data_IF_762009784770
#
_entry.id   IF_762009784770
#
_cell.length_a   1.000
_cell.length_b   1.000
_cell.length_c   1.000
_cell.angle_alpha   90.00
_cell.angle_beta   90.00
_cell.angle_gamma   90.00
#
_symmetry.space_group_name_H-M   'P 1'
#
loop_
_entity.id
_entity.type
_entity.pdbx_description
1 polymer ?
#
# COMPACT_ATOMS: atom_id res chain seq x y z
N UNK A 1 1.40 48.07 -29.58
CA UNK A 1 1.68 47.82 -28.41
C UNK A 1 0.80 46.14 -28.04
N UNK A 2 0.19 46.26 -28.41
CA UNK A 2 -0.52 44.96 -28.29
C UNK A 2 -0.82 43.52 -29.27
N UNK A 3 -0.02 43.57 -30.05
CA UNK A 3 -0.02 42.39 -30.89
C UNK A 3 1.45 41.55 -30.27
N UNK A 4 2.49 42.22 -29.74
CA UNK A 4 3.94 42.02 -29.10
C UNK A 4 3.15 41.20 -27.93
N UNK A 5 2.49 41.45 -27.11
CA UNK A 5 2.00 40.91 -25.71
C UNK A 5 1.06 39.35 -26.13
N UNK A 6 -0.05 39.81 -27.41
CA UNK A 6 -0.86 38.42 -27.64
C UNK A 6 0.49 36.82 -27.91
N UNK A 7 1.36 37.51 -28.82
CA UNK A 7 2.23 36.60 -29.09
C UNK A 7 3.17 36.05 -28.40
N UNK A 8 3.68 36.86 -27.06
CA UNK A 8 4.27 36.10 -25.96
C UNK A 8 3.21 35.10 -25.44
N UNK A 9 2.05 35.76 -24.94
CA UNK A 9 0.85 35.25 -24.23
C UNK A 9 1.11 33.13 -24.54
N UNK A 10 0.83 33.25 -26.13
CA UNK A 10 0.69 32.25 -26.72
C UNK A 10 2.17 31.05 -26.70
N UNK A 11 2.99 31.78 -26.81
CA UNK A 11 4.46 31.77 -27.15
C UNK A 11 4.52 30.35 -25.35
N UNK A 12 4.10 30.53 -23.95
CA UNK A 12 3.77 30.70 -22.76
C UNK A 12 3.30 29.19 -23.17
N UNK A 13 2.04 29.82 -23.43
CA UNK A 13 0.81 28.80 -23.59
C UNK A 13 1.38 27.20 -23.59
N UNK A 14 2.07 27.36 -25.16
CA UNK A 14 3.03 26.43 -25.83
C UNK A 14 3.59 25.64 -25.26
N UNK A 15 4.52 26.58 -24.50
CA UNK A 15 5.96 26.33 -23.75
C UNK A 15 5.22 25.25 -22.51
N UNK A 16 4.23 25.61 -22.15
CA UNK A 16 3.42 25.05 -20.68
C UNK A 16 2.96 23.63 -20.91
N UNK A 17 2.45 23.91 -22.17
CA UNK A 17 1.53 22.58 -22.72
C UNK A 17 2.57 21.71 -23.06
N UNK A 18 3.54 21.56 -23.78
CA UNK A 18 4.90 20.62 -24.51
C UNK A 18 5.35 20.39 -22.96
N UNK A 19 5.21 20.70 -21.85
CA UNK A 19 6.11 20.36 -20.75
C UNK A 19 5.17 19.71 -20.12
N UNK A 20 3.83 19.71 -20.07
CA UNK A 20 2.78 18.78 -19.60
C UNK A 20 2.51 17.65 -20.36
N UNK A 21 2.82 17.76 -21.87
CA UNK A 21 3.13 16.67 -22.90
C UNK A 21 4.42 15.86 -22.42
N UNK A 22 5.06 16.32 -22.13
CA UNK A 22 6.47 15.75 -22.20
C UNK A 22 6.64 14.88 -20.59
N UNK A 23 6.10 15.69 -19.45
CA UNK A 23 5.45 14.86 -17.90
C UNK A 23 4.76 14.37 -18.18
N UNK A 24 3.92 14.04 -19.06
CA UNK A 24 2.97 12.59 -19.37
C UNK A 24 3.45 11.43 -19.97
N UNK A 25 4.96 12.05 -21.15
CA UNK A 25 5.55 11.32 -21.41
C UNK A 25 6.59 10.66 -20.56
N UNK A 26 6.79 11.17 -19.65
CA UNK A 26 8.00 10.59 -18.77
C UNK A 26 7.30 10.10 -17.72
N UNK A 27 6.22 10.16 -16.83
CA UNK A 27 5.31 9.73 -16.22
C UNK A 27 4.55 8.12 -16.59
N UNK A 28 4.33 8.53 -18.46
CA UNK A 28 4.15 7.38 -18.90
C UNK A 28 5.05 6.57 -19.14
N UNK A 29 6.38 6.63 -19.41
CA UNK A 29 7.93 6.01 -19.34
C UNK A 29 8.24 4.81 -17.75
N UNK A 30 7.50 5.81 -16.86
CA UNK A 30 8.05 5.50 -15.39
C UNK A 30 6.94 4.29 -15.29
N UNK A 31 5.60 4.50 -15.59
CA UNK A 31 5.07 3.27 -15.47
C UNK A 31 4.92 1.85 -16.36
N UNK A 32 6.08 2.41 -17.46
CA UNK A 32 6.52 0.66 -18.02
C UNK A 32 7.62 0.48 -17.83
N UNK A 33 8.30 0.97 -16.32
CA UNK A 33 10.02 0.12 -16.24
C UNK A 33 8.91 -1.50 -15.01
N UNK A 34 7.77 -1.57 -15.29
CA UNK A 34 7.59 -3.04 -14.23
C UNK A 34 6.20 -3.52 -14.92
N UNK A 35 6.52 -4.50 -14.97
CA UNK A 35 5.05 -5.64 -15.13
C UNK A 35 5.11 -6.96 -14.25
N UNK A 36 4.51 -7.63 -14.39
CA UNK A 36 4.10 -8.62 -13.20
C UNK A 36 4.12 -10.11 -14.02
N UNK A 37 4.56 -11.30 -13.34
CA UNK A 37 4.38 -12.38 -13.77
C UNK A 37 3.57 -13.77 -12.83
N UNK A 38 2.57 -14.02 -13.02
CA UNK A 38 1.95 -14.94 -12.40
C UNK A 38 2.30 -16.39 -12.41
N UNK A 39 2.28 -16.87 -10.90
CA UNK A 39 2.59 -18.66 -10.76
C UNK A 39 1.03 -19.10 -9.84
N UNK A 40 1.08 -20.06 -10.84
CA UNK A 40 -0.04 -20.56 -9.53
C UNK A 40 -1.27 -20.42 -10.15
N UNK A 41 -2.53 -20.75 -9.15
CA UNK A 41 -4.01 -20.36 -9.36
C UNK A 41 -4.41 -19.31 -7.84
N UNK A 42 -5.05 -18.12 -7.98
CA UNK A 42 -5.37 -17.43 -6.64
C UNK A 42 -6.38 -18.56 -6.27
N UNK A 43 -6.13 -17.95 -4.62
CA UNK A 43 -6.62 -18.81 -3.80
C UNK A 43 -6.65 -20.34 -3.26
N UNK A 44 -5.23 -20.82 -3.52
CA UNK A 44 -4.27 -21.49 -3.91
C UNK A 44 -2.46 -21.51 -2.84
N UNK A 45 -2.43 -22.49 -1.93
CA UNK A 45 -1.24 -21.74 -1.69
C UNK A 45 -0.01 -22.06 -2.53
N UNK A 46 -0.15 -22.47 -3.62
CA UNK A 46 0.99 -22.09 -4.94
C UNK A 46 0.46 -20.51 -5.72
N UNK A 47 0.16 -20.02 -4.79
CA UNK A 47 -0.12 -18.50 -5.89
C UNK A 47 0.54 -17.83 -5.53
N UNK A 48 1.30 -16.96 -6.26
CA UNK A 48 2.97 -16.50 -6.48
C UNK A 48 2.83 -15.18 -7.40
N UNK A 49 2.47 -14.10 -7.23
CA UNK A 49 3.06 -12.48 -8.28
C UNK A 49 4.20 -11.93 -7.96
N UNK A 50 5.04 -11.98 -9.08
CA UNK A 50 6.12 -11.29 -9.20
C UNK A 50 5.90 -10.19 -9.74
N UNK A 51 6.97 -9.36 -9.01
CA UNK A 51 7.48 -8.31 -9.73
C UNK A 51 8.73 -8.52 -10.98
N UNK A 52 8.39 -8.28 -12.11
CA UNK A 52 9.40 -8.60 -13.58
C UNK A 52 9.89 -6.62 -13.91
N UNK A 53 11.12 -6.34 -14.10
CA UNK A 53 11.75 -5.48 -14.54
C UNK A 53 11.86 -5.13 -16.10
N UNK A 54 11.69 -4.42 -16.80
CA UNK A 54 12.04 -4.28 -18.44
C UNK A 54 13.12 -5.32 -19.01
N UNK A 55 13.94 -5.52 -18.23
CA UNK A 55 14.57 -6.58 -19.30
C UNK A 55 14.37 -8.07 -18.74
N UNK A 56 13.31 -8.17 -18.03
CA UNK A 56 12.50 -9.05 -17.90
C UNK A 56 12.93 -10.22 -16.38
N UNK A 57 13.57 -9.89 -15.65
CA UNK A 57 14.80 -10.42 -14.29
C UNK A 57 13.59 -9.89 -13.44
N UNK A 58 13.45 -10.64 -12.35
CA UNK A 58 12.67 -10.91 -11.45
C UNK A 58 12.68 -9.85 -10.32
N UNK A 59 11.86 -8.96 -9.88
CA UNK A 59 12.49 -8.26 -8.80
C UNK A 59 11.83 -8.06 -7.49
N UNK A 60 11.95 -7.43 -6.48
CA UNK A 60 11.00 -7.48 -5.08
C UNK A 60 10.58 -6.46 -5.16
N UNK A 61 9.02 -6.50 -4.90
CA UNK A 61 7.89 -5.79 -4.87
C UNK A 61 8.22 -4.44 -3.15
N UNK A 62 8.93 -5.26 -3.04
CA UNK A 62 9.59 -4.53 -1.43
C UNK A 62 10.54 -3.56 -1.94
N UNK A 63 11.30 -3.79 -2.59
CA UNK A 63 12.73 -3.46 -2.38
C UNK A 63 13.37 -2.79 -3.60
N UNK A 64 12.90 -3.29 -5.21
CA UNK A 64 13.10 -2.52 -6.44
C UNK A 64 11.97 -1.57 -6.89
N UNK A 65 11.06 -1.37 -6.41
CA UNK A 65 10.14 -0.17 -6.70
C UNK A 65 10.27 0.91 -5.82
N UNK A 66 10.49 1.63 -6.17
CA UNK A 66 11.06 3.00 -5.78
C UNK A 66 9.96 3.57 -4.45
N UNK A 67 10.25 3.88 -3.41
CA UNK A 67 9.32 5.16 -2.60
C UNK A 67 9.08 6.17 -3.68
N UNK A 68 9.96 6.79 -4.46
CA UNK A 68 9.46 7.78 -4.98
C UNK A 68 8.68 9.40 -4.41
N UNK A 69 8.87 9.47 -3.46
CA UNK A 69 8.30 10.57 -2.41
C UNK A 69 8.75 11.96 -3.14
N UNK A 70 8.00 12.41 -3.52
CA UNK A 70 7.44 13.71 -3.71
C UNK A 70 7.00 14.79 -2.09
N UNK A 71 7.99 15.09 -1.32
CA UNK A 71 7.24 15.84 0.15
C UNK A 71 6.66 17.40 -0.27
N UNK A 72 6.44 17.93 -1.74
CA UNK A 72 5.64 19.19 -2.09
C UNK A 72 4.32 18.61 -2.53
N UNK A 73 3.86 17.40 -3.36
CA UNK A 73 3.28 17.06 -3.61
C UNK A 73 2.03 16.57 -2.70
N UNK A 74 3.20 15.98 -1.67
CA UNK A 74 2.75 14.37 -0.90
C UNK A 74 2.52 13.69 -1.38
N UNK A 75 3.11 12.94 -2.26
CA UNK A 75 3.22 11.69 -3.67
C UNK A 75 3.76 10.70 -3.16
N UNK A 76 3.59 9.26 -3.13
CA UNK A 76 4.63 8.41 -3.21
C UNK A 76 3.85 6.76 -4.26
N UNK A 77 5.04 6.23 -4.61
CA UNK A 77 4.16 4.99 -5.17
C UNK A 77 3.49 3.87 -3.62
N UNK A 78 2.96 3.48 -4.56
CA UNK A 78 1.84 1.86 -3.98
C UNK A 78 1.64 1.31 -4.66
N UNK A 79 2.18 -0.22 -4.14
CA UNK A 79 1.78 -1.70 -4.52
C UNK A 79 0.50 -2.00 -4.07
N UNK A 80 -0.48 -2.42 -4.96
CA UNK A 80 -1.79 -2.58 -4.76
C UNK A 80 -1.61 -4.53 -4.61
N UNK A 81 -1.78 -4.85 -3.52
CA UNK A 81 -2.13 -6.65 -2.97
C UNK A 81 -3.16 -6.89 -3.10
N UNK A 82 -4.45 -6.08 -2.40
CA UNK A 82 -5.71 -6.60 -2.50
C UNK A 82 -6.71 -5.78 -2.85
N UNK A 83 -7.30 -6.11 -4.40
CA UNK A 83 -8.25 -4.95 -4.73
C UNK A 83 -9.42 -4.97 -4.03
N UNK A 84 -10.21 -3.47 -4.11
CA UNK A 84 -11.19 -3.47 -3.30
C UNK A 84 -12.56 -4.65 -3.46
N UNK A 85 -13.06 -5.01 -2.41
CA UNK A 85 -14.15 -5.79 -2.76
C UNK A 85 -12.99 -7.45 -2.12
N UNK A 86 -12.21 -7.67 -2.52
CA UNK A 86 -11.79 -9.01 -2.22
C UNK A 86 -11.51 -9.49 -0.83
N UNK A 87 -11.90 -10.69 -0.52
CA UNK A 87 -11.78 -11.25 0.61
C UNK A 87 -10.50 -12.02 1.04
N UNK A 88 -9.98 -12.17 -0.10
CA UNK A 88 -9.03 -12.88 0.38
C UNK A 88 -7.32 -12.10 0.99
N UNK A 89 -7.01 -12.41 1.56
CA UNK A 89 -5.74 -11.30 2.19
C UNK A 89 -4.37 -11.82 1.71
N UNK A 90 -4.08 -10.91 0.71
CA UNK A 90 -2.70 -11.04 -0.21
C UNK A 90 -2.22 -10.37 0.43
N UNK A 91 -0.63 -10.18 0.40
CA UNK A 91 0.38 -9.50 1.20
C UNK A 91 1.87 -9.51 0.47
N UNK A 92 2.57 -8.25 0.40
CA UNK A 92 3.98 -8.88 -0.08
C UNK A 92 4.80 -9.70 0.86
N UNK A 93 5.27 -10.99 0.09
CA UNK A 93 5.84 -11.98 1.16
C UNK A 93 7.45 -11.56 1.73
N UNK A 94 7.38 -11.49 3.23
CA UNK A 94 8.77 -11.28 3.86
C UNK A 94 9.72 -12.37 3.57
N UNK A 95 9.33 -13.76 3.53
CA UNK A 95 10.13 -14.88 3.77
C UNK A 95 10.63 -15.55 2.35
N UNK A 96 9.87 -15.02 1.02
CA UNK A 96 10.07 -15.67 -0.03
C UNK A 96 10.99 -14.51 -0.39
N UNK A 97 12.07 -15.29 -1.70
CA UNK A 97 13.32 -14.19 -2.96
C UNK A 97 12.32 -13.41 -3.29
N UNK A 98 13.01 -12.46 -3.81
CA UNK A 98 11.46 -11.31 -4.53
C UNK A 98 11.05 -11.42 -3.97
N UNK A 99 10.23 -11.30 -2.48
CA UNK A 99 8.97 -10.78 -1.91
C UNK A 99 8.02 -10.68 -3.03
N UNK A 100 7.52 -11.71 -3.52
CA UNK A 100 5.91 -11.88 -4.53
C UNK A 100 4.85 -11.95 -3.63
N UNK A 101 3.99 -11.11 -4.65
CA UNK A 101 2.78 -11.00 -3.62
C UNK A 101 2.50 -12.50 -3.71
N UNK A 102 1.98 -12.95 -2.32
CA UNK A 102 1.05 -14.09 -1.94
C UNK A 102 -0.19 -13.86 -1.40
N UNK A 103 -1.00 -15.05 -0.70
CA UNK A 103 -1.85 -15.12 -0.06
C UNK A 103 -1.60 -15.33 1.40
N UNK A 104 -1.66 -14.69 2.57
CA UNK A 104 -1.24 -14.85 3.40
C UNK A 104 -1.92 -16.56 4.20
N UNK A 105 -1.22 -16.90 5.37
CA UNK A 105 -2.28 -18.27 5.79
C UNK A 105 -1.69 -18.20 7.10
N UNK A 106 -2.61 -19.06 8.09
CA UNK A 106 -2.81 -18.63 9.29
C UNK A 106 -2.79 -20.19 9.30
N UNK A 107 -2.10 -21.27 10.40
CA UNK A 107 -2.03 -22.86 10.78
C UNK A 107 -2.13 -23.55 9.29
N UNK A 108 -1.35 -23.33 8.52
CA UNK A 108 -1.41 -23.75 7.23
C UNK A 108 -2.68 -23.64 6.37
N UNK A 109 -3.70 -22.61 6.18
CA UNK A 109 -4.73 -22.34 6.05
C UNK A 109 -4.52 -21.03 5.52
N UNK A 110 -4.87 -20.97 4.01
CA UNK A 110 -5.50 -19.25 3.24
C UNK A 110 -6.19 -19.00 4.23
N UNK A 111 -5.68 -17.66 4.29
CA UNK A 111 -6.21 -16.31 5.25
C UNK A 111 -7.58 -15.97 4.56
N UNK A 112 -8.54 -15.15 5.05
CA UNK A 112 -9.53 -14.28 4.67
C UNK A 112 -10.18 -13.56 5.51
N UNK A 113 -10.50 -12.58 5.22
CA UNK A 113 -11.44 -11.29 6.38
C UNK A 113 -12.68 -11.88 5.89
N UNK A 114 -13.41 -11.50 7.10
CA UNK A 114 -14.68 -11.61 7.14
C UNK A 114 -15.24 -11.02 6.86
N UNK A 115 -16.72 -10.95 5.61
CA UNK A 115 -17.43 -9.66 5.79
C UNK A 115 -18.43 -9.65 7.10
N UNK A 116 -17.79 -8.16 7.73
CA UNK A 116 -19.01 -7.62 8.28
C UNK A 116 -19.85 -6.60 7.73
N UNK A 117 -20.96 -7.25 8.59
CA UNK A 117 -22.02 -6.10 8.18
C UNK A 117 -21.93 -4.53 8.26
N UNK A 118 -21.65 -3.56 7.08
CA UNK A 118 -22.20 -3.52 5.96
C UNK A 118 -21.22 -3.36 4.89
N UNK A 119 -20.43 -4.38 4.98
CA UNK A 119 -18.78 -4.20 4.48
C UNK A 119 -18.42 -5.44 4.04
N UNK A 120 -17.96 -5.56 2.58
CA UNK A 120 -17.91 -6.75 2.30
C UNK A 120 -16.34 -6.66 1.42
N UNK A 121 -15.26 -7.52 1.80
CA UNK A 121 -13.98 -7.67 2.02
C UNK A 121 -13.43 -6.53 2.42
N UNK A 122 -12.09 -6.33 1.36
CA UNK A 122 -11.61 -4.79 1.86
C UNK A 122 -12.53 -3.38 1.36
N UNK A 123 -12.75 -2.67 2.34
CA UNK A 123 -13.34 -1.54 1.59
C UNK A 123 -12.56 -0.51 0.47
N UNK A 124 -11.44 -0.79 0.63
CA UNK A 124 -10.33 0.16 -0.17
C UNK A 124 -9.40 -0.64 -1.30
N UNK A 125 -8.96 -0.25 -2.10
CA UNK A 125 -7.73 -1.02 -2.66
C UNK A 125 -6.54 -0.47 -1.77
N UNK A 126 -6.33 -1.84 -1.34
CA UNK A 126 -5.30 -1.88 0.07
C UNK A 126 -4.13 -2.30 -0.49
N UNK A 127 -2.71 -2.48 0.52
CA UNK A 127 -1.20 -2.62 -0.35
C UNK A 127 -0.58 -1.79 0.45
N UNK A 128 0.72 -1.79 0.21
CA UNK A 128 1.71 -1.37 0.61
C UNK A 128 2.87 -0.29 -0.14
N UNK A 129 3.61 0.86 0.83
CA UNK A 129 4.35 1.37 0.50
C UNK A 129 5.49 0.94 0.34
N UNK A 130 6.25 0.94 -1.06
CA UNK A 130 7.17 0.03 -1.12
C UNK A 130 8.87 1.26 -0.64
N UNK A 131 9.71 0.28 -0.19
CA UNK A 131 10.73 1.01 0.33
C UNK A 131 10.77 1.59 2.17
N UNK A 132 9.64 1.22 2.38
CA UNK A 132 9.31 1.51 3.85
C UNK A 132 9.25 -0.14 5.15
N UNK A 133 9.54 0.37 6.17
CA UNK A 133 9.69 -1.01 6.84
C UNK A 133 9.20 -0.82 8.66
N UNK A 134 8.16 -1.09 9.01
CA UNK A 134 7.62 -0.79 9.99
C UNK A 134 8.63 -1.55 11.34
N UNK A 135 9.69 -1.38 11.77
CA UNK A 135 10.46 -1.75 12.40
C UNK A 135 10.70 -2.48 13.61
N UNK A 136 10.17 -4.06 14.11
CA UNK A 136 9.70 -4.37 15.23
C UNK A 136 10.53 -3.81 16.50
N UNK A 137 12.41 -3.41 16.39
CA UNK A 137 13.18 -3.05 16.96
C UNK A 137 13.27 -1.97 17.65
N UNK A 138 12.09 -1.12 17.24
CA UNK A 138 12.34 0.53 17.50
C UNK A 138 10.91 0.29 18.71
N UNK A 139 10.72 0.71 19.56
CA UNK A 139 9.99 1.17 20.63
C UNK A 139 8.74 2.34 20.13
N UNK A 140 7.79 2.35 20.55
CA UNK A 140 7.14 4.09 19.59
C UNK A 140 6.36 3.97 20.98
N UNK A 141 6.72 5.60 21.65
CA UNK A 141 5.54 5.79 22.77
C UNK A 141 4.77 7.15 22.18
N UNK A 142 3.61 6.41 22.00
CA UNK A 142 2.64 7.63 21.21
C UNK A 142 1.82 8.12 21.89
N UNK A 143 1.93 9.51 21.97
CA UNK A 143 1.21 9.81 23.01
C UNK A 143 1.18 9.35 24.82
N UNK A 144 -0.18 9.06 25.09
CA UNK A 144 -0.17 9.02 27.03
C UNK A 144 -0.45 8.03 26.98
N UNK A 145 0.41 7.43 26.12
CA UNK A 145 -0.14 5.51 26.47
C UNK A 145 1.26 5.55 27.22
N UNK A 146 0.90 4.66 28.07
CA UNK A 146 2.61 3.96 28.67
C UNK A 146 3.19 2.74 28.32
N UNK A 147 2.35 2.27 26.89
CA UNK A 147 2.62 0.89 26.35
C UNK A 147 3.57 1.50 25.23
N UNK A 148 4.72 1.48 25.15
CA UNK A 148 5.64 1.18 24.12
C UNK A 148 5.15 -0.01 22.95
N UNK A 149 4.49 0.50 22.02
CA UNK A 149 4.54 -0.60 20.91
C UNK A 149 5.44 -0.44 19.77
N UNK A 150 5.57 -1.16 18.74
CA UNK A 150 6.54 -2.07 18.05
C UNK A 150 6.15 -2.49 16.56
N UNK A 151 6.24 -1.72 15.94
CA UNK A 151 5.99 -2.25 14.11
C UNK A 151 5.67 -3.90 13.89
N UNK A 152 4.87 -3.61 13.25
CA UNK A 152 5.00 -5.18 12.76
C UNK A 152 5.86 -6.24 11.93
N UNK A 153 6.74 -5.62 11.25
CA UNK A 153 8.35 -6.07 10.17
C UNK A 153 7.08 -6.20 8.94
N UNK A 154 6.27 -4.75 9.02
CA UNK A 154 5.70 -5.17 7.72
C UNK A 154 6.19 -3.90 6.80
N UNK A 155 6.05 -3.99 5.35
CA UNK A 155 5.99 -2.56 4.52
C UNK A 155 4.64 -1.90 4.91
N UNK A 156 5.06 -0.24 5.14
CA UNK A 156 3.31 0.45 5.45
C UNK A 156 2.56 -0.20 4.86
N UNK A 157 1.28 -0.09 5.08
CA UNK A 157 -0.04 -0.28 4.63
C UNK A 157 -0.27 0.99 4.10
N UNK A 158 -1.15 1.00 3.14
CA UNK A 158 -2.03 2.08 2.79
C UNK A 158 -3.24 1.37 2.08
N UNK A 159 -4.45 2.56 2.50
CA UNK A 159 -5.84 2.28 1.99
C UNK A 159 -6.25 3.21 0.76
N UNK A 160 -6.18 3.10 -0.39
CA UNK A 160 -6.60 3.71 -1.23
C UNK A 160 -8.18 3.88 -1.51
N UNK A 161 -8.54 5.24 -1.86
CA UNK A 161 -9.90 5.34 -1.36
C UNK A 161 -10.56 6.08 -2.66
N UNK A 162 -10.00 5.99 -3.26
CA UNK A 162 -10.18 6.51 -5.16
C UNK A 162 -11.51 5.70 -6.09
N UNK A 163 -12.31 6.29 -6.73
CA UNK A 163 -13.47 5.32 -7.52
C UNK A 163 -12.83 3.82 -8.16
N UNK A 164 -11.65 3.82 -8.73
CA UNK A 164 -11.42 2.49 -9.34
C UNK A 164 -11.48 1.20 -8.42
N UNK A 165 -11.51 0.45 -9.17
CA UNK A 165 -10.84 -0.98 -8.57
C UNK A 165 -9.35 -1.25 -8.72
N UNK A 166 -8.55 -1.38 -8.31
CA UNK A 166 -6.87 -1.17 -8.90
C UNK A 166 -6.95 -2.81 -9.01
N UNK A 167 -6.10 -3.03 -9.90
CA UNK A 167 -5.53 -4.68 -10.38
C UNK A 167 -4.08 -4.65 -9.16
N UNK A 168 -4.29 -6.05 -8.56
CA UNK A 168 -3.31 -6.82 -7.94
C UNK A 168 -1.91 -6.64 -8.66
N UNK A 169 -1.11 -6.26 -7.73
CA UNK A 169 0.64 -6.04 -8.20
C UNK A 169 1.28 -4.87 -9.29
N UNK A 170 -0.48 -3.78 -9.32
CA UNK A 170 0.28 -2.89 -9.91
C UNK A 170 0.74 -1.64 -9.16
N UNK A 171 1.48 -0.78 -9.39
CA UNK A 171 2.01 0.30 -8.95
C UNK A 171 1.54 1.43 -9.22
N UNK A 172 1.14 2.12 -7.96
CA UNK A 172 0.83 3.16 -8.18
C UNK A 172 0.99 4.81 -7.91
N UNK A 173 1.32 6.06 -8.46
CA UNK A 173 1.48 7.12 -8.09
C UNK A 173 -0.04 7.38 -7.19
N UNK A 174 0.72 8.00 -5.61
CA UNK A 174 -0.93 7.82 -5.23
C UNK A 174 -0.49 9.28 -3.96
N UNK A 175 -1.60 9.98 -3.49
CA UNK A 175 -1.43 11.32 -3.07
C UNK A 175 -1.59 10.74 -1.34
N UNK A 176 -0.75 11.10 -0.19
CA UNK A 176 -0.77 11.27 0.75
C UNK A 176 -1.77 11.42 1.29
N UNK A 177 -3.52 11.47 1.85
CA UNK A 177 -3.75 12.47 2.74
C UNK A 177 -3.79 12.75 4.24
N UNK A 178 -3.40 11.35 4.94
CA UNK A 178 -3.50 11.27 6.31
C UNK A 178 -3.13 9.88 6.68
N UNK A 179 -3.35 9.69 7.93
CA UNK A 179 -2.70 7.86 8.47
C UNK A 179 -3.82 7.81 9.66
N UNK A 180 -4.10 6.31 9.83
CA UNK A 180 -4.57 5.94 11.24
C UNK A 180 -3.73 4.67 11.75
N UNK A 181 -3.53 5.38 12.68
CA UNK A 181 -2.65 4.19 13.80
C UNK A 181 -3.17 2.80 14.61
N UNK A 182 -3.20 1.71 13.92
CA UNK A 182 -4.02 0.50 14.41
C UNK A 182 -2.81 0.19 15.51
N UNK A 183 -3.57 -0.44 16.63
CA UNK A 183 -3.30 -1.22 17.90
C UNK A 183 -3.34 -2.53 17.70
N UNK A 184 -2.53 -3.40 16.40
CA UNK A 184 -2.78 -4.79 16.28
C UNK A 184 -2.31 -6.16 16.88
N UNK A 185 -3.06 -6.39 17.74
CA UNK A 185 -2.13 -7.92 18.25
C UNK A 185 -1.20 -7.27 19.30
N UNK A 186 -1.16 -6.03 19.83
CA UNK A 186 0.07 -4.98 20.35
C UNK A 186 0.53 -4.81 19.71
N UNK A 187 0.83 -4.62 18.24
CA UNK A 187 1.62 -4.03 17.33
C UNK A 187 1.19 -3.00 16.75
N UNK A 188 1.91 -1.48 16.51
CA UNK A 188 1.73 -0.26 15.97
C UNK A 188 1.63 -0.53 14.13
N UNK A 189 0.53 -0.19 13.92
CA UNK A 189 -0.09 -0.96 12.20
C UNK A 189 -0.51 0.29 11.72
N UNK A 190 0.01 0.89 10.92
CA UNK A 190 0.08 2.16 10.18
C UNK A 190 -0.77 2.00 9.11
N UNK A 191 -2.31 2.57 8.92
CA UNK A 191 -2.67 2.46 7.88
C UNK A 191 -3.03 4.01 6.90
N UNK A 192 -1.82 4.08 5.80
CA UNK A 192 -1.89 5.03 5.27
C UNK A 192 -2.91 5.34 4.47
N UNK A 193 -3.68 6.48 4.74
CA UNK A 193 -5.09 7.40 3.48
C UNK A 193 -4.74 7.50 2.51
N UNK A 194 -4.80 6.96 1.21
CA UNK A 194 -4.21 7.41 0.39
C UNK A 194 -4.89 7.48 -1.09
N UNK A 195 -4.98 8.03 -2.43
CA UNK A 195 -5.93 8.47 -3.65
C UNK A 195 -4.87 8.49 -4.72
N UNK A 196 -5.02 7.56 -5.71
CA UNK A 196 -4.74 7.16 -7.27
C UNK A 196 -4.61 8.91 -7.75
N UNK A 197 -3.20 9.35 -7.66
CA UNK A 197 -2.91 11.02 -8.39
C UNK A 197 -4.30 11.15 -9.75
N UNK A 198 -4.52 10.07 -10.44
CA UNK A 198 -5.45 9.84 -11.80
C UNK A 198 -6.71 9.87 -11.48
N UNK A 199 -7.22 9.34 -10.04
CA UNK A 199 -8.58 9.41 -10.01
C UNK A 199 -8.90 11.09 -10.23
N UNK A 200 -10.22 10.93 -10.48
CA UNK A 200 -11.14 12.62 -10.97
C UNK A 200 -10.55 13.54 -9.92
N UNK A 201 -11.52 13.23 -8.64
CA UNK A 201 -11.04 13.78 -7.35
C UNK A 201 -9.69 13.64 -6.63
N UNK A 202 -8.74 13.36 -7.28
CA UNK A 202 -7.19 13.80 -6.53
C UNK A 202 -7.02 14.91 -6.17
N UNK A 203 -7.44 15.72 -7.64
CA UNK A 203 -6.97 17.26 -7.33
C UNK A 203 -7.37 18.19 -6.70
N UNK A 204 -8.68 17.39 -6.04
CA UNK A 204 -9.47 18.51 -5.00
C UNK A 204 -9.57 17.97 -3.62
N UNK A 205 -8.73 16.86 -3.77
CA UNK A 205 -8.39 15.99 -2.06
C UNK A 205 -7.28 16.53 -1.75
N UNK A 206 -6.49 17.15 -0.80
CA UNK A 206 -5.64 17.37 -0.20
C UNK A 206 -5.47 17.04 1.49
N UNK A 207 -6.41 16.91 2.09
CA UNK A 207 -6.21 16.59 3.65
C UNK A 207 -7.54 16.08 3.66
N UNK A 208 -7.97 15.60 5.36
CA UNK A 208 -8.58 14.90 5.64
C UNK A 208 -9.76 15.42 5.78
N UNK A 209 -10.56 16.92 5.86
CA UNK A 209 -11.53 17.60 5.97
C UNK A 209 -12.21 17.23 4.66
N UNK A 210 -10.79 17.32 3.36
CA UNK A 210 -12.09 17.35 2.04
C UNK A 210 -12.78 15.63 1.78
N UNK A 211 -11.59 14.90 2.25
CA UNK A 211 -11.79 13.67 2.15
C UNK A 211 -13.56 13.50 2.34
N UNK A 212 -14.21 14.26 3.80
CA UNK A 212 -15.14 14.07 4.61
C UNK A 212 -16.34 14.92 3.39
N UNK A 213 -15.67 15.66 2.48
CA UNK A 213 -16.45 16.85 1.88
C UNK A 213 -16.56 15.62 0.42
N UNK A 214 -16.00 14.47 -0.37
CA UNK A 214 -16.06 14.09 -1.19
C UNK A 214 -16.38 12.89 -1.24
N UNK A 215 -15.80 12.13 -0.12
CA UNK A 215 -16.48 10.51 0.25
C UNK A 215 -16.71 10.51 1.74
N UNK A 216 -18.08 11.44 1.88
CA UNK A 216 -18.43 11.08 3.50
C UNK A 216 -18.70 10.00 4.20
N UNK A 217 -18.12 9.55 5.70
CA UNK A 217 -18.64 9.02 5.97
C UNK A 217 -17.14 7.73 5.48
N UNK A 218 -16.50 7.59 4.72
CA UNK A 218 -15.35 6.87 4.51
C UNK A 218 -14.44 6.73 5.57
N UNK A 219 -14.13 8.05 6.42
CA UNK A 219 -12.56 7.67 7.58
C UNK A 219 -13.47 6.83 8.97
N UNK A 220 -14.56 7.43 9.04
CA UNK A 220 -15.44 6.58 10.08
C UNK A 220 -15.87 5.07 9.50
N UNK A 221 -16.01 4.86 8.50
CA UNK A 221 -16.22 3.31 8.03
C UNK A 221 -14.63 2.21 7.88
N UNK A 222 -13.83 3.34 7.72
CA UNK A 222 -12.44 2.71 7.58
C UNK A 222 -11.86 2.54 9.09
N UNK A 223 -12.10 3.39 10.00
CA UNK A 223 -11.69 3.20 11.66
C UNK A 223 -12.84 1.71 12.18
N UNK A 224 -13.84 1.82 11.82
CA UNK A 224 -15.19 0.85 12.07
C UNK A 224 -14.98 -0.04 11.62
N UNK A 225 -14.45 -0.40 10.49
CA UNK A 225 -14.03 -1.70 9.78
C UNK A 225 -12.75 -2.43 10.59
N UNK A 226 -11.65 -1.53 10.62
CA UNK A 226 -10.27 -1.56 10.98
C UNK A 226 -10.69 -2.25 12.59
N UNK A 227 -11.75 -1.71 13.25
CA UNK A 227 -11.62 -1.97 14.43
C UNK A 227 -12.39 -3.83 14.45
N UNK A 228 -13.52 -3.91 14.02
CA UNK A 228 -14.09 -5.19 13.55
C UNK A 228 -13.51 -6.46 13.31
N UNK A 229 -12.81 -5.94 11.98
CA UNK A 229 -12.77 -6.86 10.96
C UNK A 229 -12.31 -8.34 11.27
N UNK A 230 -11.58 -8.37 12.72
CA UNK A 230 -10.99 -10.10 13.05
C UNK A 230 -12.13 -10.39 14.16
N UNK A 231 -13.01 -9.92 14.68
CA UNK A 231 -14.07 -9.96 15.47
C UNK A 231 -14.90 -11.29 15.28
N UNK A 232 -15.28 -11.64 13.88
CA UNK A 232 -15.60 -13.07 13.65
C UNK A 232 -14.86 -14.30 13.74
N UNK A 233 -13.34 -13.80 13.85
CA UNK A 233 -12.43 -14.81 14.07
C UNK A 233 -12.36 -15.06 15.48
N UNK A 234 -12.98 -14.67 16.05
CA UNK A 234 -12.79 -15.10 17.69
C UNK A 234 -11.53 -13.84 18.48
N UNK A 235 -11.46 -12.74 17.68
CA UNK A 235 -10.62 -11.47 18.36
C UNK A 235 -11.15 -10.74 18.86
N UNK A 236 -10.91 -9.71 19.85
CA UNK A 236 -10.88 -8.53 20.55
C UNK A 236 -11.43 -7.56 19.48
N UNK A 237 -11.98 -6.66 20.13
CA UNK A 237 -12.43 -5.01 19.26
C UNK A 237 -10.60 -4.94 18.79
N UNK A 238 -9.76 -4.29 17.89
CA UNK A 238 -8.87 -3.65 17.71
C UNK A 238 -9.06 -2.15 18.58
N UNK A 239 -7.93 -1.78 18.79
CA UNK A 239 -7.63 -0.13 19.38
C UNK A 239 -6.93 0.94 18.33
N UNK A 240 -6.86 2.12 18.96
CA UNK A 240 -5.71 2.78 18.00
C UNK A 240 -5.18 3.50 18.65
N UNK A 241 -4.30 4.09 18.35
CA UNK A 241 -3.28 5.58 18.86
C UNK A 241 -4.09 6.78 18.84
N UNK A 242 -3.18 7.27 19.42
CA UNK A 242 -3.97 8.82 19.42
C UNK A 242 -4.76 9.43 19.32
N UNK A 243 -5.93 8.88 20.62
CA UNK A 243 -7.38 9.18 20.83
C UNK A 243 -8.07 8.29 19.73
N UNK A 244 -7.37 7.47 19.05
CA UNK A 244 -8.41 7.24 17.49
C UNK A 244 -8.54 8.51 16.08
N UNK A 245 -7.57 9.40 16.85
CA UNK A 245 -7.68 10.46 16.15
C UNK A 245 -6.91 10.29 14.55
N UNK A 246 -7.07 10.13 13.24
CA UNK A 246 -6.13 10.69 11.98
C UNK A 246 -5.08 11.55 12.18
N UNK A 247 -4.07 11.07 11.74
CA UNK A 247 -2.76 12.41 11.77
C UNK A 247 -3.15 12.75 10.14
N UNK A 248 -2.25 13.80 10.02
CA UNK A 248 -2.91 14.68 8.60
C UNK A 248 -1.83 14.50 8.13
N UNK A 249 -1.69 14.77 6.91
CA UNK A 249 -0.73 14.29 5.69
C UNK A 249 0.96 14.66 6.07
N UNK A 250 0.92 15.76 6.59
CA UNK A 250 2.43 16.43 6.64
C UNK A 250 2.88 15.64 7.75
N UNK A 251 2.24 15.20 9.16
CA UNK A 251 2.87 13.90 10.17
C UNK A 251 2.95 12.46 9.47
N UNK A 252 2.02 12.22 8.28
CA UNK A 252 1.87 10.56 7.76
C UNK A 252 3.24 10.82 7.10
N UNK A 253 3.51 12.16 6.48
CA UNK A 253 5.03 12.10 5.55
C UNK A 253 6.25 12.02 6.31
N UNK A 254 6.02 12.22 7.66
CA UNK A 254 7.15 11.94 8.32
C UNK A 254 7.41 10.80 8.69
N UNK A 255 5.81 9.84 9.45
CA UNK A 255 5.65 8.62 9.27
C UNK A 255 6.52 7.32 8.25
N UNK A 256 6.21 8.06 6.85
CA UNK A 256 6.83 7.39 5.89
C UNK A 256 8.42 7.71 5.71
N UNK A 257 9.03 8.66 5.97
CA UNK A 257 10.52 8.70 5.91
C UNK A 257 10.91 8.06 7.12
N UNK A 258 10.42 7.96 8.34
CA UNK A 258 10.91 6.95 9.74
C UNK A 258 10.88 5.71 9.20
N UNK A 259 10.00 5.37 8.22
CA UNK A 259 10.01 3.64 8.13
C UNK A 259 10.48 3.44 6.62
N UNK A 260 10.92 4.62 5.71
CA UNK A 260 12.10 4.81 4.65
C UNK A 260 13.43 4.57 5.64
N UNK A 261 13.73 5.32 6.29
CA UNK A 261 15.53 5.18 7.37
C UNK A 261 15.47 3.85 7.88
N UNK A 262 14.25 3.06 8.06
CA UNK A 262 14.17 2.17 8.93
C UNK A 262 14.19 0.83 7.99
N UNK A 263 13.91 0.88 6.66
CA UNK A 263 14.30 0.21 5.84
C UNK A 263 15.55 0.50 4.97
N UNK A 264 16.28 1.49 4.87
CA UNK A 264 17.38 1.35 4.88
C UNK A 264 18.29 0.55 5.34
N UNK A 265 18.13 1.06 6.60
CA UNK A 265 18.76 0.05 7.75
C UNK A 265 18.76 -1.46 7.63
N UNK A 266 17.57 -2.03 7.21
CA UNK A 266 17.05 -3.51 6.81
C UNK A 266 17.93 -3.99 5.52
N UNK A 267 18.37 -3.20 4.60
CA UNK A 267 18.88 -3.51 3.21
C UNK A 267 20.14 -3.41 3.31
N UNK A 268 20.74 -2.62 4.54
CA UNK A 268 22.68 -2.12 4.86
C UNK A 268 22.62 -3.70 5.64
N UNK A 269 22.27 -4.24 5.76
CA UNK A 269 22.18 -5.70 7.11
C UNK A 269 23.20 -5.36 7.73
N UNK A 270 22.69 -4.32 8.51
CA UNK A 270 23.54 -3.50 9.77
C UNK A 270 22.12 -4.28 11.29
N UNK A 271 21.21 -5.10 10.96
CA UNK A 271 20.52 -5.80 12.02
C UNK A 271 20.13 -6.93 11.97
N UNK A 272 21.37 -7.85 10.98
CA UNK A 272 20.95 -9.24 10.84
C UNK A 272 22.07 -10.18 12.09
N UNK A 273 22.55 -9.67 12.33
CA UNK A 273 23.28 -9.94 14.00
C UNK A 273 22.36 -9.76 15.01
N UNK A 274 21.43 -9.44 14.66
CA UNK A 274 20.34 -8.79 16.19
C UNK A 274 19.26 -9.81 15.81
N UNK A 275 18.34 -10.13 14.95
CA UNK A 275 17.63 -10.62 14.49
C UNK A 275 16.95 -11.65 13.87
N UNK A 276 16.22 -12.45 14.23
CA UNK A 276 15.91 -14.05 13.25
C UNK A 276 15.33 -14.33 12.59
N UNK A 277 14.24 -12.79 12.53
CA UNK A 277 13.19 -13.24 11.27
C UNK A 277 12.91 -11.63 10.66
N UNK A 278 13.98 -11.57 9.90
CA UNK A 278 13.85 -10.20 8.68
C UNK A 278 13.74 -10.37 7.76
N UNK A 279 13.10 -9.36 7.01
CA UNK A 279 12.58 -9.52 6.02
C UNK A 279 13.62 -10.34 5.19
N UNK A 280 12.87 -11.01 3.76
CA UNK A 280 14.26 -11.44 3.03
C UNK A 280 14.32 -9.70 1.81
N UNK A 281 15.68 -9.69 1.72
CA UNK A 281 16.45 -8.20 1.21
C UNK A 281 17.15 -8.23 -0.36
N UNK A 282 17.27 -9.90 -1.38
CA UNK A 282 17.29 -10.46 -2.44
C UNK A 282 15.94 -9.09 -3.49
N UNK A 283 16.98 -8.77 -4.68
CA UNK A 283 16.50 -7.70 -5.31
C UNK A 283 17.15 -8.61 -6.54
N UNK A 284 16.37 -7.70 -7.95
CA UNK A 284 16.92 -7.57 -9.03
C UNK A 284 18.26 -7.63 -9.30
N UNK A 285 18.89 -8.11 -10.56
CA UNK A 285 20.20 -7.97 -10.89
C UNK A 285 20.85 -9.51 -10.81
N UNK A 286 20.47 -10.33 -10.29
CA UNK A 286 20.98 -11.75 -10.42
C UNK A 286 20.98 -12.38 -11.59
N UNK A 287 19.96 -12.05 -12.50
CA UNK A 287 19.55 -12.49 -13.73
C UNK A 287 18.92 -13.70 -13.63
N UNK A 288 18.06 -13.49 -12.89
CA UNK A 288 16.71 -14.44 -12.58
C UNK A 288 15.47 -14.05 -13.16
N UNK A 289 14.93 -14.91 -14.32
CA UNK A 289 13.91 -15.11 -14.77
C UNK A 289 12.37 -16.00 -14.30
N UNK A 290 11.36 -15.99 -15.00
CA UNK A 290 10.89 -16.71 -14.58
C UNK A 290 9.42 -16.74 -15.36
N UNK A 291 8.93 -18.32 -15.50
CA UNK A 291 7.90 -17.85 -16.75
C UNK A 291 6.27 -18.30 -16.22
N UNK A 292 5.33 -16.93 -17.04
CA UNK A 292 4.25 -16.95 -16.65
C UNK A 292 3.18 -18.44 -16.39
N UNK A 293 2.42 -18.83 -15.73
CA UNK A 293 1.79 -20.13 -15.66
C UNK A 293 0.76 -19.82 -14.66
N UNK A 294 -0.10 -18.70 -15.43
CA UNK A 294 -1.58 -18.23 -14.99
C UNK A 294 -2.40 -19.70 -14.73
N UNK A 295 -3.36 -20.31 -13.71
CA UNK A 295 -3.98 -21.08 -14.18
C UNK A 295 -5.49 -19.71 -13.30
N UNK A 296 -6.92 -20.34 -13.99
CA UNK A 296 -8.44 -20.08 -13.55
C UNK A 296 -7.80 -20.21 -11.70
N UNK A 297 -8.14 -19.06 -11.23
CA UNK A 297 -9.05 -18.92 -9.51
C UNK A 297 -9.53 -20.15 -9.43
N UNK A 298 -8.93 -20.76 -7.93
CA UNK A 298 -9.70 -21.50 -7.31
C UNK A 298 -10.72 -21.48 -6.69
N UNK A 299 -12.15 -22.39 -6.64
CA UNK A 299 -13.22 -21.56 -5.64
C UNK A 299 -12.71 -20.99 -4.02
N UNK A 300 -13.19 -19.79 -3.54
CA UNK A 300 -13.12 -19.30 -2.29
C UNK A 300 -14.51 -19.85 -1.94
N UNK A 301 -13.84 -20.62 -0.64
CA UNK A 301 -14.39 -21.27 0.65
C UNK A 301 -16.01 -20.64 0.99
N UNK A 302 -17.57 -21.84 1.17
CA UNK A 302 -18.67 -20.81 0.95
C UNK A 302 -18.65 -20.19 2.56
N UNK A 303 -17.77 -20.75 3.54
CA UNK A 303 -18.22 -19.30 4.63
C UNK A 303 -17.53 -18.46 4.68
N UNK A 304 -16.75 -18.24 3.51
CA UNK A 304 -15.90 -16.67 3.43
C UNK A 304 -17.08 -15.54 3.32
N UNK A 305 -18.38 -16.19 2.27
CA UNK A 305 -19.35 -15.44 1.80
C UNK A 305 -20.10 -14.80 2.90
N UNK A 306 -20.17 -15.58 4.07
CA UNK A 306 -21.12 -15.39 4.99
C UNK A 306 -21.44 -13.86 5.30
N UNK A 307 -22.25 -13.10 5.88
CA UNK A 307 -22.40 -11.78 6.80
C UNK A 307 -22.04 -12.50 8.10
N UNK A 308 -21.08 -11.44 8.74
CA UNK A 308 -21.18 -11.41 10.35
C UNK A 308 -21.60 -9.89 10.38
N UNK A 309 -22.44 -10.27 11.72
CA UNK A 309 -23.29 -9.02 12.52
C UNK A 309 -22.19 -8.74 13.57
N UNK A 310 -21.63 -7.73 13.98
CA UNK A 310 -20.83 -7.79 15.01
C UNK A 310 -20.69 -6.21 15.46
#
# INVERSE_FOLDING_TARGET
>A
MNLLRMNALTSKTRSIERLKQTLNILSIRNHRQFSTIQQGSKYTLGFKKYLTLLNGEVGSFFHDVPLDLNEHEKTVNMIVEVPRWTTGKFEISKELRFNPIVQDTKNGKLRFVNNIFPYHGYIHNYGAIPQTWEDPTIEHKLGKCDVALKGDNDPLDCCEIGSDVLEMGSIKKVKVLGSLALIDDGELDWKVIVIDVNDPLSSKIDDLEKIEEYFPGILDATREWFRKYKVPAGKPLNSFAFHEQYQNSDKTIQTIKECHNSWKKLISGSLQEKYDNLPNTERAGNGVTLEDSVKPPSQIPPEVQKWYYV
#
